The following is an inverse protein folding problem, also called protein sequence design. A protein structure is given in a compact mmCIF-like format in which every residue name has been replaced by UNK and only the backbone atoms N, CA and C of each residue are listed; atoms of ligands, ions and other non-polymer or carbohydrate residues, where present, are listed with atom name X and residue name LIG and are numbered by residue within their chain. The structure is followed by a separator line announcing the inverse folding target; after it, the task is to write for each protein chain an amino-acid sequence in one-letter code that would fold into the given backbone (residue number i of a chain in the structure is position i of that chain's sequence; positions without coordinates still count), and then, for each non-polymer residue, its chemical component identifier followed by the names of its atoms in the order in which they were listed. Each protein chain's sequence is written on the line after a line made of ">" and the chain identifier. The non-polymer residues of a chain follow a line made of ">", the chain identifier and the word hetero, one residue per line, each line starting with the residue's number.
data_IF_409952177703
#
_entry.id   IF_409952177703
#
_cell.length_a   1.000
_cell.length_b   1.000
_cell.length_c   1.000
_cell.angle_alpha   90.00
_cell.angle_beta   90.00
_cell.angle_gamma   90.00
#
_symmetry.space_group_name_H-M   'P 1'
#
loop_
_entity.id
_entity.type
_entity.pdbx_description
1 polymer ?
#
# COMPACT_ATOMS: atom_id res chain seq x y z
N UNK A 1 8.43 4.56 -14.26
CA UNK A 1 7.08 5.70 -14.11
C UNK A 1 6.66 4.59 -13.23
N UNK A 2 6.04 5.03 -11.93
CA UNK A 2 4.99 3.92 -11.02
C UNK A 2 4.08 4.57 -11.09
N UNK A 3 2.85 3.20 -11.72
CA UNK A 3 1.66 3.67 -12.26
C UNK A 3 1.11 3.49 -10.97
N UNK A 4 0.14 4.75 -10.35
CA UNK A 4 -0.88 4.19 -9.01
C UNK A 4 -2.11 4.24 -9.53
N UNK A 5 -3.07 3.58 -9.66
CA UNK A 5 -4.40 3.66 -9.71
C UNK A 5 -5.40 3.10 -8.76
N UNK A 6 -6.37 3.52 -7.81
CA UNK A 6 -7.55 3.45 -7.24
C UNK A 6 -8.66 3.45 -7.85
N UNK A 7 -9.05 1.55 -7.76
CA UNK A 7 -10.35 1.40 -8.20
C UNK A 7 -11.25 1.46 -6.69
N UNK A 8 -12.38 1.66 -6.99
CA UNK A 8 -13.67 1.63 -6.20
C UNK A 8 -14.89 1.20 -6.88
N UNK A 9 -15.25 -0.10 -6.68
CA UNK A 9 -16.44 -0.98 -6.69
C UNK A 9 -16.99 -1.01 -4.73
N UNK A 10 -18.18 -0.71 -5.63
CA UNK A 10 -19.71 -0.55 -4.57
C UNK A 10 -20.94 0.32 -4.75
N UNK A 11 -21.68 -0.18 -5.03
CA UNK A 11 -23.16 0.01 -4.87
C UNK A 11 -23.46 -0.95 -3.38
N UNK A 12 -23.91 0.64 -2.33
CA UNK A 12 -24.34 0.24 -1.05
C UNK A 12 -23.65 -1.00 -0.07
N UNK A 13 -22.69 -0.28 0.83
CA UNK A 13 -22.46 -1.35 2.24
C UNK A 13 -20.96 -2.02 2.26
N UNK A 14 -19.98 -1.69 0.97
CA UNK A 14 -18.93 -2.40 1.58
C UNK A 14 -17.70 -1.65 0.40
N UNK A 15 -16.87 -0.78 0.95
CA UNK A 15 -15.83 -0.08 -0.46
C UNK A 15 -14.24 -1.09 0.20
N UNK A 16 -13.83 -1.85 -1.17
CA UNK A 16 -12.72 -2.04 -1.00
C UNK A 16 -11.98 -1.16 -1.57
N UNK A 17 -10.74 -1.00 -1.16
CA UNK A 17 -10.12 -0.09 -1.71
C UNK A 17 -8.93 -1.15 -2.14
N UNK A 18 -8.65 -0.90 -3.17
CA UNK A 18 -7.58 -1.66 -3.47
C UNK A 18 -6.13 -0.58 -4.20
N UNK A 19 -4.79 -0.60 -3.67
CA UNK A 19 -3.47 -0.38 -3.37
C UNK A 19 -2.55 -0.83 -4.38
N UNK A 20 -2.31 -0.59 -5.89
CA UNK A 20 -1.23 -1.20 -6.84
C UNK A 20 0.11 -0.44 -6.70
N UNK A 21 1.11 -1.49 -6.21
CA UNK A 21 2.37 -0.85 -6.72
C UNK A 21 3.11 -1.68 -7.58
N UNK A 22 3.80 -0.96 -8.47
CA UNK A 22 4.57 -1.72 -9.54
C UNK A 22 6.25 -1.09 -9.60
N UNK A 23 7.16 -2.18 -9.44
CA UNK A 23 8.55 -2.04 -9.47
C UNK A 23 9.13 -2.40 -11.19
N UNK A 24 10.10 -1.37 -11.69
CA UNK A 24 10.50 -1.70 -12.86
C UNK A 24 11.65 -3.06 -13.02
N UNK A 25 12.35 -2.59 -11.92
CA UNK A 25 13.47 -3.91 -12.08
C UNK A 25 13.35 -4.64 -10.16
N UNK A 26 14.20 -5.59 -10.43
CA UNK A 26 13.82 -7.22 -9.24
C UNK A 26 14.53 -6.30 -8.07
N UNK A 27 14.97 -5.28 -7.94
CA UNK A 27 15.57 -4.42 -6.75
C UNK A 27 14.18 -4.14 -5.91
N UNK A 28 13.54 -3.14 -6.86
CA UNK A 28 12.26 -2.66 -6.27
C UNK A 28 10.87 -3.61 -6.38
N UNK A 29 11.20 -4.64 -7.23
CA UNK A 29 10.14 -5.50 -6.73
C UNK A 29 10.35 -6.10 -5.06
N UNK A 30 11.70 -6.67 -4.86
CA UNK A 30 12.07 -7.16 -3.88
C UNK A 30 12.06 -6.04 -2.53
N UNK A 31 12.14 -4.69 -2.67
CA UNK A 31 11.41 -3.77 -2.02
C UNK A 31 9.58 -3.87 -1.44
N UNK A 32 9.39 -3.91 -2.34
CA UNK A 32 7.69 -4.23 -2.63
C UNK A 32 7.36 -5.20 -1.73
N UNK A 33 8.00 -6.79 -1.62
CA UNK A 33 7.34 -7.37 -1.42
C UNK A 33 7.99 -7.63 0.39
N UNK A 34 8.71 -6.73 0.64
CA UNK A 34 9.28 -6.78 1.89
C UNK A 34 8.62 -5.69 2.53
N UNK A 35 8.07 -4.77 2.04
CA UNK A 35 7.35 -3.56 2.34
C UNK A 35 5.37 -4.10 2.79
N UNK A 36 5.30 -4.92 1.92
CA UNK A 36 3.96 -6.16 1.85
C UNK A 36 3.85 -6.92 2.57
N UNK A 37 5.11 -7.62 3.24
CA UNK A 37 4.83 -8.32 4.41
C UNK A 37 4.86 -8.29 5.15
N UNK A 38 5.37 -6.37 5.70
CA UNK A 38 5.38 -5.57 7.04
C UNK A 38 4.00 -4.85 6.66
N UNK A 39 3.23 -4.57 6.08
CA UNK A 39 1.89 -4.28 5.94
C UNK A 39 1.26 -5.59 6.66
N UNK A 40 0.95 -6.73 6.46
CA UNK A 40 0.43 -8.06 6.50
C UNK A 40 0.65 -8.08 7.93
N UNK A 41 1.77 -8.02 8.16
CA UNK A 41 2.37 -7.98 9.80
C UNK A 41 1.58 -7.17 10.81
N UNK A 42 1.39 -5.47 10.43
CA UNK A 42 0.92 -4.56 11.11
C UNK A 42 -0.14 -4.12 10.93
N UNK A 43 -1.14 -4.41 9.69
CA UNK A 43 -2.47 -4.24 9.59
C UNK A 43 -3.17 -5.43 9.81
N UNK A 44 -3.74 -5.75 10.31
CA UNK A 44 -4.27 -7.24 10.06
C UNK A 44 -5.64 -7.35 9.47
N UNK A 45 -6.22 -6.04 9.13
CA UNK A 45 -7.40 -5.63 8.52
C UNK A 45 -7.46 -5.16 6.94
N UNK A 46 -6.27 -5.73 6.89
CA UNK A 46 -5.21 -5.57 5.23
C UNK A 46 -4.97 -6.81 4.47
N UNK A 47 -5.08 -6.91 3.17
CA UNK A 47 -5.00 -8.02 2.64
C UNK A 47 -3.87 -7.48 1.53
N UNK A 48 -2.76 -8.29 1.91
CA UNK A 48 -1.43 -7.92 0.75
C UNK A 48 -1.20 -8.90 0.19
N UNK A 49 -1.53 -9.16 -1.10
CA UNK A 49 -1.26 -10.07 -2.58
C UNK A 49 0.47 -9.53 -3.30
N UNK A 50 0.61 -10.80 -3.39
CA UNK A 50 2.02 -10.30 -4.65
C UNK A 50 1.65 -10.56 -5.77
N UNK A 51 2.05 -9.92 -7.12
CA UNK A 51 1.98 -9.79 -8.08
C UNK A 51 3.32 -10.04 -8.84
N UNK A 52 3.44 -10.33 -10.36
CA UNK A 52 4.68 -10.45 -11.09
C UNK A 52 5.79 -9.28 -10.96
N UNK A 53 4.83 -8.19 -10.88
CA UNK A 53 5.82 -6.72 -10.84
C UNK A 53 5.65 -6.28 -9.73
N UNK A 54 5.36 -7.08 -8.40
CA UNK A 54 4.87 -5.63 -7.15
C UNK A 54 4.24 -6.28 -6.13
N UNK A 55 3.58 -5.42 -5.90
CA UNK A 55 1.72 -6.04 -4.91
C UNK A 55 0.66 -5.40 -4.66
N UNK A 56 -0.24 -6.08 -4.36
CA UNK A 56 -1.56 -5.29 -4.53
C UNK A 56 -1.83 -5.25 -2.91
N UNK A 57 -2.45 -4.11 -2.34
CA UNK A 57 -2.81 -3.74 -1.01
C UNK A 57 -4.71 -4.04 -1.20
N UNK A 58 -5.49 -4.44 -0.66
CA UNK A 58 -6.74 -4.29 -0.28
C UNK A 58 -7.26 -4.51 0.99
N UNK A 59 -7.77 -3.11 1.55
CA UNK A 59 -8.27 -2.75 2.66
C UNK A 59 -10.32 -2.72 2.74
N UNK A 60 -11.02 -3.32 3.25
CA UNK A 60 -11.99 -3.59 3.15
C UNK A 60 -12.44 -2.70 4.33
N UNK A 61 -13.41 -1.72 3.66
CA UNK A 61 -14.24 -0.47 5.21
C UNK A 61 -15.86 -1.12 4.51
N UNK A 62 -16.11 -1.13 6.18
CA UNK A 62 -17.72 -1.53 6.47
C UNK A 62 -18.69 -0.47 5.84
N UNK A 63 -18.04 0.96 5.92
CA UNK A 63 -19.00 1.96 5.52
C UNK A 63 -18.17 2.84 4.65
N UNK A 64 -19.11 4.14 3.41
CA UNK A 64 -18.27 4.77 2.52
C UNK A 64 -17.94 6.50 3.75
N UNK A 65 -16.96 6.09 4.68
CA UNK A 65 -16.82 6.57 5.32
C UNK A 65 -15.63 7.86 4.52
N UNK A 66 -15.97 9.13 4.32
CA UNK A 66 -14.59 9.79 3.07
C UNK A 66 -13.59 10.49 4.41
N UNK A 67 -13.91 10.32 5.65
CA UNK A 67 -12.85 10.49 6.74
C UNK A 67 -11.75 9.84 6.42
N UNK A 68 -12.21 8.17 6.79
CA UNK A 68 -11.55 6.87 6.52
C UNK A 68 -10.67 6.58 5.35
N UNK A 69 -11.46 6.79 4.00
CA UNK A 69 -11.21 7.06 2.95
C UNK A 69 -9.74 8.23 2.82
N UNK A 70 -10.02 9.39 3.17
CA UNK A 70 -9.21 10.16 3.22
C UNK A 70 -7.64 9.71 4.11
N UNK A 71 -7.74 9.27 5.34
CA UNK A 71 -6.82 8.87 6.00
C UNK A 71 -6.40 7.81 5.06
N UNK A 72 -6.77 6.66 4.77
CA UNK A 72 -6.12 5.58 3.88
C UNK A 72 -5.62 6.11 2.93
N UNK A 73 -5.79 7.30 2.16
CA UNK A 73 -5.04 7.91 1.14
C UNK A 73 -3.57 8.88 1.55
N UNK A 74 -3.98 9.23 2.44
CA UNK A 74 -3.34 10.04 3.03
C UNK A 74 -1.74 9.01 3.46
N UNK A 75 -2.39 7.80 4.24
CA UNK A 75 -1.07 6.93 4.91
C UNK A 75 -0.59 6.25 3.93
N UNK A 76 -1.15 5.92 2.81
CA UNK A 76 -0.69 5.12 1.45
C UNK A 76 0.10 6.10 0.65
N UNK A 77 -0.02 7.27 0.48
CA UNK A 77 0.92 8.29 0.21
C UNK A 77 2.33 8.49 0.66
N UNK A 78 2.43 8.40 1.79
CA UNK A 78 3.24 8.65 2.72
C UNK A 78 4.30 7.26 2.90
N UNK A 79 3.52 5.88 2.81
CA UNK A 79 4.36 4.98 2.77
C UNK A 79 4.61 4.77 1.50
N UNK A 80 4.36 5.45 -0.32
CA UNK A 80 4.98 5.29 -1.58
C UNK A 80 6.42 6.34 -1.28
N UNK A 81 6.13 6.87 -0.77
CA UNK A 81 7.46 8.04 -0.35
C UNK A 81 8.12 7.31 0.49
N UNK A 82 8.01 6.89 1.62
CA UNK A 82 8.99 6.12 1.79
C UNK A 82 9.94 4.67 1.35
N UNK A 83 8.67 3.96 0.58
CA UNK A 83 9.33 3.03 -0.65
C UNK A 83 10.46 3.79 -1.70
N UNK A 84 9.49 4.79 -1.83
CA UNK A 84 10.81 5.62 -2.95
C UNK A 84 11.73 6.28 -2.07
N UNK A 85 11.89 6.82 -1.05
CA UNK A 85 13.11 6.95 -0.12
C UNK A 85 13.74 5.67 -0.35
N UNK A 86 13.43 4.72 -0.03
CA UNK A 86 14.34 3.33 0.42
C UNK A 86 14.90 2.90 -0.73
N UNK A 87 14.27 2.62 -2.11
CA UNK A 87 14.91 2.40 -3.43
C UNK A 87 16.25 3.45 -3.74
N UNK A 88 15.89 4.61 -3.12
CA UNK A 88 17.04 5.96 -3.66
C UNK A 88 18.01 6.31 -2.51
N UNK A 89 17.81 5.32 -1.67
CA UNK A 89 18.62 5.43 -0.15
C UNK A 89 19.46 4.22 0.01
N UNK A 90 20.63 4.17 -0.12
CA UNK A 90 21.59 3.16 0.03
C UNK A 90 21.69 3.51 1.68
N UNK A 91 20.79 2.69 2.41
CA UNK A 91 21.06 2.37 3.75
C UNK A 91 19.64 2.43 4.50
N UNK A 92 19.17 1.34 4.96
CA UNK A 92 17.73 1.15 5.70
C UNK A 92 17.40 1.74 7.30
N UNK A 93 16.59 2.29 7.56
CA UNK A 93 15.94 2.75 8.41
C UNK A 93 14.07 3.08 8.31
N UNK A 94 13.43 2.41 9.21
CA UNK A 94 11.83 2.67 8.77
C UNK A 94 11.59 3.67 10.13
N UNK A 95 11.06 4.45 9.89
CA UNK A 95 10.54 5.22 11.45
C UNK A 95 8.88 4.20 11.57
N UNK A 96 9.05 3.50 12.82
CA UNK A 96 8.18 3.45 13.48
C UNK A 96 7.22 4.76 13.99
N UNK A 97 6.15 4.66 13.41
CA UNK A 97 4.98 5.44 14.18
C UNK A 97 3.63 4.65 13.86
N UNK A 98 2.86 5.15 15.01
CA UNK A 98 1.79 4.05 15.33
C UNK A 98 0.49 4.55 14.79
N UNK A 99 -0.13 3.60 14.45
CA UNK A 99 -1.71 4.09 13.77
C UNK A 99 -2.62 4.31 14.76
#
# INVERSE_FOLDING_TARGET
>A
ASLWSLVFEGFDQEIVLVSRFSGADGGTVKALYSFGAKINESYKDCRVKPTRTGIEIRKTLPENDASVISEWMGLMKNVRDEILILVHTPSGEFPTKAC
#
